data_IF_453350864593
#
_entry.id   IF_453350864593
#
_cell.length_a   1.000
_cell.length_b   1.000
_cell.length_c   1.000
_cell.angle_alpha   90.00
_cell.angle_beta   90.00
_cell.angle_gamma   90.00
#
_symmetry.space_group_name_H-M   'P 1'
#
loop_
_entity.id
_entity.type
_entity.pdbx_description
1 polymer ?
#
# COMPACT_ATOMS: atom_id res chain seq x y z
N UNK A 1 6.31 -36.49 -15.71
CA UNK A 1 4.79 -36.21 -16.84
C UNK A 1 5.17 -34.86 -16.10
N UNK A 2 4.24 -34.30 -17.16
CA UNK A 2 4.07 -32.33 -17.19
C UNK A 2 3.00 -32.56 -17.16
N UNK A 3 2.13 -31.32 -15.74
CA UNK A 3 1.11 -31.19 -15.50
C UNK A 3 0.14 -30.67 -16.86
N UNK A 4 -0.88 -30.87 -17.52
CA UNK A 4 -1.22 -29.75 -18.49
C UNK A 4 -2.18 -29.15 -18.07
N UNK A 5 -1.99 -27.52 -18.29
CA UNK A 5 -3.43 -26.69 -17.75
C UNK A 5 -4.32 -26.17 -18.91
N UNK A 6 -5.48 -25.56 -18.89
CA UNK A 6 -6.16 -24.76 -19.65
C UNK A 6 -5.88 -23.56 -19.50
N UNK A 7 -5.73 -23.15 -20.30
CA UNK A 7 -5.53 -21.40 -20.47
C UNK A 7 -6.51 -20.95 -19.92
N UNK A 8 -7.68 -20.88 -19.87
CA UNK A 8 -8.79 -20.41 -19.49
C UNK A 8 -8.75 -20.29 -17.80
N UNK A 9 -9.23 -20.94 -17.28
CA UNK A 9 -9.15 -21.24 -15.70
C UNK A 9 -7.68 -20.73 -14.81
N UNK A 10 -6.50 -21.48 -15.76
CA UNK A 10 -5.49 -20.18 -15.13
C UNK A 10 -5.46 -19.21 -15.20
N UNK A 11 -5.93 -18.41 -15.95
CA UNK A 11 -6.29 -16.99 -16.26
C UNK A 11 -7.00 -16.28 -15.38
N UNK A 12 -8.23 -16.73 -15.09
CA UNK A 12 -8.92 -16.84 -14.49
C UNK A 12 -8.73 -16.87 -12.83
N UNK A 13 -8.30 -18.06 -12.52
CA UNK A 13 -7.47 -18.43 -10.63
C UNK A 13 -6.38 -17.17 -10.55
N UNK A 14 -6.05 -16.63 -11.52
CA UNK A 14 -5.04 -15.44 -11.19
C UNK A 14 -5.36 -13.87 -11.14
N UNK A 15 -7.09 -13.93 -12.25
CA UNK A 15 -7.09 -12.64 -12.21
C UNK A 15 -8.25 -12.19 -10.96
N UNK A 16 -8.90 -13.67 -10.27
CA UNK A 16 -10.20 -12.76 -9.42
C UNK A 16 -9.53 -13.14 -8.45
N UNK A 17 -8.60 -12.98 -7.16
CA UNK A 17 -7.18 -11.97 -5.91
C UNK A 17 -7.29 -11.05 -6.46
N UNK A 18 -7.00 -10.69 -8.07
CA UNK A 18 -6.50 -9.31 -7.73
C UNK A 18 -7.49 -8.38 -7.84
N UNK A 19 -8.64 -8.72 -8.82
CA UNK A 19 -10.04 -8.21 -8.64
C UNK A 19 -10.72 -8.03 -7.36
N UNK A 20 -10.73 -9.02 -6.82
CA UNK A 20 -11.41 -9.27 -5.45
C UNK A 20 -10.80 -8.37 -3.99
N UNK A 21 -9.26 -8.96 -4.21
CA UNK A 21 -8.60 -7.95 -3.12
C UNK A 21 -8.81 -6.16 -3.25
N UNK A 22 -8.42 -5.94 -4.49
CA UNK A 22 -8.48 -4.27 -4.84
C UNK A 22 -9.82 -4.05 -4.57
N UNK A 23 -11.11 -4.17 -4.81
CA UNK A 23 -12.19 -4.10 -4.34
C UNK A 23 -12.69 -3.93 -2.88
N UNK A 24 -12.05 -5.20 -2.33
CA UNK A 24 -12.16 -5.18 -0.46
C UNK A 24 -11.18 -4.00 -0.11
N UNK A 25 -10.16 -3.43 -0.81
CA UNK A 25 -8.69 -2.70 -0.49
C UNK A 25 -9.62 -1.45 -0.58
N UNK A 26 -10.23 -0.90 -2.04
CA UNK A 26 -10.72 0.49 -2.17
C UNK A 26 -11.92 0.47 -1.36
N UNK A 27 -13.19 -0.50 -1.08
CA UNK A 27 -14.19 -0.40 -0.47
C UNK A 27 -14.08 0.15 1.56
N UNK A 28 -12.78 -0.46 1.47
CA UNK A 28 -12.94 -0.24 3.00
C UNK A 28 -11.53 1.25 3.19
N UNK A 29 -11.08 1.33 2.21
CA UNK A 29 -10.24 2.82 2.09
C UNK A 29 -11.06 3.97 1.80
N UNK A 30 -12.43 4.11 1.36
CA UNK A 30 -12.93 5.46 1.16
C UNK A 30 -13.72 6.38 1.87
N UNK A 31 -13.49 6.00 2.99
CA UNK A 31 -14.12 6.41 4.10
C UNK A 31 -13.02 6.99 5.33
N UNK A 32 -13.52 7.78 6.04
CA UNK A 32 -12.81 8.21 7.52
C UNK A 32 -13.18 7.46 8.44
N UNK A 33 -14.49 7.24 8.24
CA UNK A 33 -14.56 6.62 9.43
C UNK A 33 -15.04 4.78 9.32
N UNK A 34 -14.03 4.13 10.20
CA UNK A 34 -14.21 2.46 9.68
C UNK A 34 -15.39 1.96 10.60
N UNK A 35 -16.11 1.42 9.45
CA UNK A 35 -17.15 0.26 10.03
C UNK A 35 -16.50 -0.75 9.76
N UNK A 36 -17.00 -1.80 11.28
CA UNK A 36 -16.60 -3.24 11.16
C UNK A 36 -16.83 -3.87 10.64
N UNK A 37 -18.56 -3.52 9.77
CA UNK A 37 -19.18 -4.27 8.57
C UNK A 37 -18.51 -4.54 7.14
N UNK A 38 -17.94 -3.17 6.72
CA UNK A 38 -16.59 -3.46 5.93
C UNK A 38 -15.51 -4.11 5.67
N UNK A 39 -15.20 -3.86 6.93
CA UNK A 39 -13.76 -4.60 7.31
C UNK A 39 -14.02 -6.32 7.16
N UNK A 40 -14.86 -6.51 8.01
CA UNK A 40 -15.67 -8.36 7.82
C UNK A 40 -16.24 -8.26 6.40
N UNK A 41 -16.70 -7.54 5.97
CA UNK A 41 -17.14 -7.93 3.90
C UNK A 41 -16.12 -8.07 3.02
N UNK A 42 -15.00 -7.11 3.15
CA UNK A 42 -13.90 -7.00 3.00
C UNK A 42 -13.25 -8.71 3.06
N UNK A 43 -13.42 -8.46 4.48
CA UNK A 43 -12.68 -9.97 4.90
C UNK A 43 -13.00 -11.31 3.98
N UNK A 44 -14.19 -11.35 4.45
CA UNK A 44 -15.42 -12.68 3.52
C UNK A 44 -14.75 -12.28 1.70
N UNK A 45 -14.51 -11.42 1.68
CA UNK A 45 -14.25 -11.07 0.11
C UNK A 45 -12.91 -11.92 -0.57
N UNK A 46 -11.64 -11.29 0.68
CA UNK A 46 -10.33 -11.99 0.22
C UNK A 46 -9.94 -13.38 0.40
N UNK A 47 -10.89 -13.96 2.06
CA UNK A 47 -11.02 -15.30 2.19
C UNK A 47 -11.50 -16.08 1.07
N UNK A 48 -12.72 -15.43 0.24
CA UNK A 48 -13.49 -16.46 -1.00
C UNK A 48 -13.02 -16.52 -2.26
N UNK A 49 -11.87 -15.07 -2.37
CA UNK A 49 -11.26 -15.18 -3.15
C UNK A 49 -10.09 -15.99 -3.19
N UNK A 50 -9.24 -16.02 -1.93
CA UNK A 50 -8.01 -16.93 -1.97
C UNK A 50 -8.15 -18.29 -2.16
N UNK A 51 -9.40 -18.96 -1.27
CA UNK A 51 -10.52 -19.80 -1.63
C UNK A 51 -10.54 -20.83 -2.87
N UNK A 52 -11.00 -19.21 -3.66
CA UNK A 52 -11.53 -19.57 -5.11
C UNK A 52 -10.45 -19.83 -5.75
N UNK A 53 -9.20 -18.94 -5.78
CA UNK A 53 -8.02 -19.40 -6.61
C UNK A 53 -7.27 -20.72 -6.44
N UNK A 54 -7.36 -21.44 -5.22
CA UNK A 54 -6.57 -22.75 -5.02
C UNK A 54 -7.59 -23.65 -5.68
N UNK A 55 -8.91 -23.62 -5.25
CA UNK A 55 -9.82 -24.60 -6.33
C UNK A 55 -10.16 -24.59 -7.82
N UNK A 56 -9.68 -23.31 -8.31
CA UNK A 56 -10.05 -23.03 -9.68
C UNK A 56 -8.50 -23.32 -10.18
N UNK A 57 -7.23 -23.57 -9.89
CA UNK A 57 -5.87 -23.63 -9.78
C UNK A 57 -6.11 -25.08 -10.08
N UNK A 58 -6.56 -26.14 -9.30
CA UNK A 58 -6.55 -27.26 -9.75
C UNK A 58 -7.55 -27.86 -10.40
N UNK A 59 -8.69 -27.27 -10.63
CA UNK A 59 -9.50 -27.12 -11.74
C UNK A 59 -9.02 -27.31 -13.38
N UNK A 60 -7.94 -26.60 -13.02
CA UNK A 60 -7.09 -25.54 -14.53
C UNK A 60 -6.72 -26.94 -14.97
N UNK A 61 -6.13 -27.57 -14.00
CA UNK A 61 -5.40 -29.19 -14.54
C UNK A 61 -5.97 -30.55 -15.23
N UNK A 62 -5.36 -30.53 -16.70
CA UNK A 62 -6.67 -31.70 -17.87
C UNK A 62 -5.85 -32.63 -17.33
N UNK A 63 -4.30 -32.99 -17.16
CA UNK A 63 -4.16 -34.81 -16.80
C UNK A 63 -4.07 -35.67 -15.32
N UNK A 64 -5.26 -34.19 -14.55
CA UNK A 64 -5.73 -34.96 -13.51
C UNK A 64 -6.91 -34.59 -12.90
N UNK A 65 -7.50 -35.50 -12.37
CA UNK A 65 -8.76 -35.83 -11.61
C UNK A 65 -8.75 -35.21 -10.40
N UNK A 66 -9.06 -34.03 -9.66
CA UNK A 66 -9.03 -33.37 -8.48
C UNK A 66 -10.30 -34.08 -7.73
N UNK A 67 -10.11 -35.03 -6.75
CA UNK A 67 -10.63 -35.49 -6.00
C UNK A 67 -10.79 -34.95 -4.20
N UNK A 68 -11.80 -34.08 -4.19
CA UNK A 68 -11.60 -33.24 -2.95
C UNK A 68 -12.81 -34.16 -1.78
N UNK A 69 -12.03 -33.93 -0.37
CA UNK A 69 -13.01 -34.16 0.55
C UNK A 69 -13.14 -33.25 1.36
N UNK A 70 -14.78 -33.11 1.61
CA UNK A 70 -15.48 -31.90 2.00
C UNK A 70 -15.04 -31.13 3.46
N UNK A 71 -14.54 -32.17 4.38
CA UNK A 71 -14.25 -31.70 5.12
C UNK A 71 -13.24 -30.11 5.32
N UNK A 72 -11.83 -30.93 4.65
CA UNK A 72 -10.94 -30.18 4.11
C UNK A 72 -11.18 -28.50 3.17
N UNK A 73 -12.49 -28.76 1.96
CA UNK A 73 -12.55 -28.03 1.49
C UNK A 73 -13.39 -26.83 2.54
N UNK A 74 -14.15 -27.05 3.09
CA UNK A 74 -14.89 -26.64 4.17
C UNK A 74 -13.20 -25.51 5.66
N UNK A 75 -12.95 -26.77 6.02
CA UNK A 75 -11.77 -26.41 6.99
C UNK A 75 -10.87 -25.18 6.05
N UNK A 76 -10.16 -25.29 4.94
CA UNK A 76 -9.57 -23.99 3.91
C UNK A 76 -10.52 -22.86 4.24
N UNK A 77 -11.70 -22.81 3.74
CA UNK A 77 -12.57 -21.71 3.77
C UNK A 77 -12.62 -21.10 4.88
N UNK A 78 -12.69 -22.03 5.89
CA UNK A 78 -13.22 -21.59 6.71
C UNK A 78 -11.61 -20.61 7.61
N UNK A 79 -10.79 -20.98 7.79
CA UNK A 79 -9.33 -20.81 7.52
C UNK A 79 -9.00 -19.14 6.98
N UNK A 80 -9.08 -19.46 5.82
CA UNK A 80 -9.02 -18.23 4.62
C UNK A 80 -10.04 -17.32 5.25
N UNK A 81 -11.18 -17.58 5.50
CA UNK A 81 -12.38 -16.02 5.83
C UNK A 81 -11.92 -15.93 6.91
N UNK A 82 -11.38 -16.87 8.14
CA UNK A 82 -11.08 -15.72 9.57
C UNK A 82 -9.47 -15.35 9.48
N UNK A 83 -8.90 -16.07 8.86
CA UNK A 83 -7.43 -15.46 8.89
C UNK A 83 -7.35 -13.93 7.72
N UNK A 84 -8.10 -13.63 6.94
CA UNK A 84 -8.07 -12.35 6.14
C UNK A 84 -8.69 -11.78 6.93
N UNK A 85 -9.72 -11.94 7.79
CA UNK A 85 -10.61 -10.87 8.54
C UNK A 85 -9.86 -10.38 9.37
N UNK A 86 -8.61 -11.30 10.35
CA UNK A 86 -7.61 -11.39 11.13
C UNK A 86 -6.87 -10.12 10.96
N UNK A 87 -6.46 -10.33 9.64
CA UNK A 87 -5.16 -9.96 9.00
C UNK A 87 -5.35 -8.38 8.83
N UNK A 88 -6.91 -7.98 7.90
CA UNK A 88 -7.27 -6.99 7.80
C UNK A 88 -8.03 -6.26 9.23
N UNK A 89 -8.39 -6.96 10.10
CA UNK A 89 -8.71 -5.73 11.72
C UNK A 89 -7.34 -5.46 12.30
N UNK A 90 -6.15 -5.93 11.64
CA UNK A 90 -4.76 -5.77 12.57
C UNK A 90 -3.98 -4.89 11.07
N UNK A 91 -4.11 -4.79 9.96
CA UNK A 91 -3.84 -4.06 8.87
C UNK A 91 -4.49 -2.44 9.28
N UNK A 92 -5.89 -2.14 9.33
CA UNK A 92 -6.45 -1.06 9.65
C UNK A 92 -6.42 -0.69 11.14
N UNK A 93 -6.07 -1.41 12.27
CA UNK A 93 -5.57 -0.95 13.19
C UNK A 93 -4.77 -0.21 13.60
N UNK A 94 -3.60 -1.01 12.71
CA UNK A 94 -2.44 -0.37 12.45
C UNK A 94 -1.89 1.28 11.89
N UNK A 95 -2.90 0.89 10.65
CA UNK A 95 -2.79 1.70 9.94
C UNK A 95 -3.53 3.15 10.35
N UNK A 96 -4.34 3.33 11.52
CA UNK A 96 -5.05 4.26 12.33
C UNK A 96 -3.31 5.20 13.08
N UNK A 97 -2.03 3.85 13.73
CA UNK A 97 -0.71 3.70 14.13
C UNK A 97 0.31 4.34 13.21
N UNK A 98 -0.11 4.32 11.75
CA UNK A 98 0.86 3.68 11.29
C UNK A 98 1.91 4.69 10.74
N UNK A 99 2.38 5.56 11.44
CA UNK A 99 3.51 6.84 11.31
C UNK A 99 4.82 6.26 11.03
N UNK A 100 5.52 5.33 11.90
CA UNK A 100 6.51 5.18 12.03
C UNK A 100 6.81 3.40 12.86
N UNK A 101 6.21 2.77 12.87
CA UNK A 101 6.56 1.41 13.23
C UNK A 101 6.44 0.30 12.91
N UNK A 102 7.66 -0.13 12.10
CA UNK A 102 8.69 -1.31 10.85
C UNK A 102 7.74 -2.62 11.56
N UNK A 103 7.90 -2.72 12.59
CA UNK A 103 7.87 -3.81 13.49
C UNK A 103 6.05 -4.53 13.48
N UNK A 104 5.27 -3.35 13.63
CA UNK A 104 3.53 -3.67 13.18
C UNK A 104 3.49 -4.43 12.10
N UNK A 105 3.99 -3.52 10.69
CA UNK A 105 4.11 -4.07 9.56
C UNK A 105 4.32 -5.18 9.65
N UNK A 106 5.49 -5.60 9.55
CA UNK A 106 6.50 -7.34 10.04
C UNK A 106 5.27 -8.93 10.23
N UNK A 107 4.62 -8.07 11.32
CA UNK A 107 3.78 -8.68 12.24
C UNK A 107 2.41 -8.85 11.04
N UNK A 108 2.62 -7.69 10.54
CA UNK A 108 0.90 -7.92 9.69
C UNK A 108 0.81 -8.79 8.60
N UNK A 109 2.35 -8.93 7.73
CA UNK A 109 3.06 -9.25 6.95
C UNK A 109 2.67 -11.20 7.28
N UNK A 110 4.03 -11.45 8.58
CA UNK A 110 3.73 -12.67 8.76
C UNK A 110 2.46 -13.30 8.97
N UNK A 111 1.46 -12.98 9.64
CA UNK A 111 0.16 -13.02 10.11
C UNK A 111 -0.36 -13.75 8.35
N UNK A 112 -0.53 -12.74 7.28
CA UNK A 112 -0.62 -12.66 6.06
C UNK A 112 -0.09 -13.89 5.31
N UNK A 113 0.92 -13.96 5.12
CA UNK A 113 2.09 -15.46 4.83
C UNK A 113 1.49 -17.09 5.38
N UNK A 114 0.85 -16.45 6.68
CA UNK A 114 0.68 -18.07 7.02
C UNK A 114 -0.61 -18.14 7.32
N UNK A 115 -1.34 -16.66 7.26
CA UNK A 115 -2.73 -17.60 6.50
C UNK A 115 -3.06 -18.19 5.11
N UNK A 116 -2.28 -17.36 4.10
CA UNK A 116 -2.48 -17.96 2.79
C UNK A 116 -1.69 -19.54 2.87
N UNK A 117 -0.17 -19.70 3.41
CA UNK A 117 0.34 -20.88 3.39
C UNK A 117 -0.97 -21.91 4.02
N UNK A 118 -1.41 -21.65 5.11
CA UNK A 118 -1.95 -22.19 6.22
C UNK A 118 -3.37 -22.66 5.24
N UNK A 119 -4.15 -22.03 4.80
CA UNK A 119 -5.10 -22.23 3.41
C UNK A 119 -4.65 -23.46 2.42
N UNK A 120 -3.46 -23.14 1.78
CA UNK A 120 -3.03 -23.78 0.72
C UNK A 120 -2.85 -24.93 0.91
N UNK A 121 -1.82 -25.66 2.51
CA UNK A 121 -1.90 -26.42 2.85
C UNK A 121 -3.10 -27.50 3.51
N UNK A 122 -4.06 -26.63 4.02
CA UNK A 122 -5.59 -27.07 4.13
C UNK A 122 -5.85 -28.17 3.25
N UNK A 123 -6.23 -26.72 2.62
CA UNK A 123 -6.51 -27.42 0.81
C UNK A 123 -6.02 -28.94 0.14
N UNK A 124 -4.76 -28.22 0.26
CA UNK A 124 -3.88 -29.83 -0.95
C UNK A 124 -3.84 -31.07 0.11
N UNK A 125 -3.64 -30.86 1.41
CA UNK A 125 -3.82 -32.00 2.12
C UNK A 125 -5.11 -32.65 2.21
N UNK A 126 -6.47 -31.71 1.82
CA UNK A 126 -7.55 -32.84 1.38
C UNK A 126 -7.99 -32.93 -0.06
N UNK A 127 -6.73 -32.92 -0.80
CA UNK A 127 -7.06 -33.28 -2.48
C UNK A 127 -6.23 -34.25 -2.95
N UNK A 128 -6.87 -35.21 -3.59
CA UNK A 128 -6.13 -36.70 -4.22
C UNK A 128 -6.04 -35.92 -5.64
N UNK A 129 -5.11 -36.46 -5.99
CA UNK A 129 -4.75 -35.86 -7.63
C UNK A 129 -4.90 -37.37 -8.46
N UNK A 130 -5.88 -37.97 -9.11
CA UNK A 130 -6.08 -39.15 -9.72
C UNK A 130 -5.55 -39.12 -11.25
N UNK A 131 -4.37 -39.57 -11.80
CA UNK A 131 -3.87 -39.15 -13.01
C UNK A 131 -5.46 -40.14 -14.06
N UNK A 132 -5.45 -39.34 -15.21
CA UNK A 132 -6.57 -39.65 -15.77
C UNK A 132 -5.40 -39.82 -17.24
N UNK A 133 -5.58 -40.91 -17.71
CA UNK A 133 -4.92 -40.63 -19.09
C UNK A 133 -5.92 -39.42 -20.07
N UNK A 134 -5.30 -38.59 -20.41
CA UNK A 134 -5.97 -37.76 -21.58
C UNK A 134 -5.51 -38.14 -22.36
N UNK A 135 -5.85 -38.62 -23.78
CA UNK A 135 -5.67 -38.69 -24.87
C UNK A 135 -4.90 -37.48 -25.63
N UNK A 136 -3.89 -37.77 -25.85
CA UNK A 136 -2.22 -36.84 -25.83
C UNK A 136 -3.14 -36.00 -27.45
N UNK A 137 -3.74 -35.01 -27.36
CA UNK A 137 -4.37 -34.24 -28.68
C UNK A 137 -3.35 -32.59 -28.22
N UNK A 138 -2.62 -33.01 -28.84
CA UNK A 138 -0.89 -32.17 -29.29
C UNK A 138 -1.70 -30.69 -28.96
N UNK A 139 -1.47 -29.75 -27.43
CA UNK A 139 -1.15 -29.00 -27.55
C UNK A 139 -0.82 -28.37 -25.86
N UNK A 140 0.07 -29.19 -25.65
CA UNK A 140 0.82 -29.07 -23.99
C UNK A 140 2.19 -27.67 -24.44
N UNK A 141 1.64 -26.79 -23.85
CA UNK A 141 2.77 -25.57 -23.79
C UNK A 141 4.28 -25.88 -23.46
N UNK A 142 4.91 -26.03 -24.79
CA UNK A 142 6.46 -26.75 -24.02
C UNK A 142 6.81 -26.03 -22.84
N UNK A 143 7.89 -26.59 -22.03
CA UNK A 143 8.35 -26.55 -21.01
C UNK A 143 8.89 -25.17 -21.30
N UNK A 144 9.84 -24.62 -22.91
CA UNK A 144 10.24 -23.14 -22.27
C UNK A 144 8.87 -22.04 -22.11
N UNK A 145 7.56 -22.33 -22.13
CA UNK A 145 6.90 -21.27 -22.45
C UNK A 145 5.93 -20.94 -21.15
N UNK A 146 5.98 -22.51 -19.89
CA UNK A 146 5.89 -22.10 -18.67
C UNK A 146 7.08 -21.39 -17.83
N UNK A 147 8.21 -21.76 -18.39
CA UNK A 147 9.35 -20.88 -17.94
C UNK A 147 9.38 -19.31 -18.23
N UNK A 148 8.99 -18.96 -19.50
CA UNK A 148 8.83 -17.77 -20.11
C UNK A 148 7.75 -17.22 -18.87
N UNK A 149 6.47 -17.57 -18.95
CA UNK A 149 5.49 -17.13 -18.44
C UNK A 149 5.76 -16.94 -16.64
N UNK A 150 6.44 -18.30 -15.73
CA UNK A 150 7.28 -17.60 -14.90
C UNK A 150 8.41 -16.73 -14.49
N UNK A 151 8.99 -16.42 -15.72
CA UNK A 151 10.21 -15.58 -15.97
C UNK A 151 9.67 -13.96 -16.15
N UNK A 152 8.58 -14.13 -16.79
CA UNK A 152 7.63 -12.19 -16.81
C UNK A 152 6.92 -12.02 -15.84
N UNK A 153 6.20 -13.12 -14.91
CA UNK A 153 5.50 -12.47 -13.85
C UNK A 153 6.35 -12.16 -12.44
N UNK A 154 7.68 -13.16 -12.21
CA UNK A 154 8.83 -12.73 -11.35
C UNK A 154 9.38 -11.52 -11.73
N UNK A 155 9.17 -10.90 -12.93
CA UNK A 155 10.04 -9.34 -13.58
C UNK A 155 9.42 -8.60 -13.07
N UNK A 156 7.83 -9.01 -13.35
CA UNK A 156 6.80 -8.01 -13.25
C UNK A 156 6.48 -7.54 -11.91
N UNK A 157 6.77 -8.58 -11.20
CA UNK A 157 6.74 -8.61 -9.78
C UNK A 157 7.79 -7.52 -9.03
N UNK A 158 8.96 -7.90 -9.35
CA UNK A 158 10.20 -7.19 -9.20
C UNK A 158 10.02 -6.08 -9.81
N UNK A 159 9.67 -5.52 -10.65
CA UNK A 159 9.93 -4.12 -11.21
C UNK A 159 8.43 -3.19 -10.38
N UNK A 160 7.08 -3.90 -10.13
CA UNK A 160 6.04 -3.42 -9.25
C UNK A 160 6.79 -2.71 -7.78
N UNK A 161 7.62 -4.03 -7.39
CA UNK A 161 8.55 -3.76 -5.37
C UNK A 161 9.17 -2.53 -5.92
N UNK A 162 10.17 -2.33 -7.16
CA UNK A 162 11.50 -1.30 -7.38
C UNK A 162 10.29 0.06 -7.41
N UNK A 163 9.45 0.11 -8.51
CA UNK A 163 9.10 1.28 -8.81
C UNK A 163 8.00 2.04 -7.29
N UNK A 164 7.46 1.02 -6.35
CA UNK A 164 6.78 1.54 -5.26
C UNK A 164 7.66 1.70 -4.33
N UNK A 165 9.23 0.90 -3.73
CA UNK A 165 9.91 1.72 -2.97
C UNK A 165 11.19 2.78 -3.48
N UNK A 166 11.18 3.31 -4.83
CA UNK A 166 11.57 4.40 -5.65
C UNK A 166 10.46 5.50 -5.34
N UNK A 167 9.28 5.13 -5.66
CA UNK A 167 8.43 6.05 -5.14
C UNK A 167 8.18 6.71 -3.17
N UNK A 168 8.13 5.49 -2.70
CA UNK A 168 8.32 5.72 -1.06
C UNK A 168 9.62 6.72 -0.94
N UNK A 169 10.83 6.38 -1.44
CA UNK A 169 12.23 6.47 -1.25
C UNK A 169 11.84 8.38 -1.96
N UNK A 170 11.58 8.80 -2.92
CA UNK A 170 10.67 10.12 -3.09
C UNK A 170 10.54 11.19 -2.27
N UNK A 171 9.27 10.17 -1.94
CA UNK A 171 8.40 10.69 -1.23
C UNK A 171 8.96 10.82 0.25
N UNK A 172 9.59 9.97 1.10
CA UNK A 172 10.47 10.31 2.14
C UNK A 172 11.89 11.34 2.05
N UNK A 173 12.25 10.96 1.06
CA UNK A 173 13.36 12.19 0.46
C UNK A 173 12.94 13.76 0.31
N UNK A 174 11.65 13.76 -0.17
CA UNK A 174 10.66 15.09 -0.43
C UNK A 174 9.83 15.39 1.13
N UNK A 175 9.59 14.65 1.58
CA UNK A 175 9.15 15.01 3.19
C UNK A 175 10.08 15.19 4.29
N UNK A 176 11.84 14.77 4.04
CA UNK A 176 12.92 14.98 4.79
C UNK A 176 13.37 16.58 4.30
N UNK A 177 13.43 16.95 3.00
CA UNK A 177 13.50 18.39 2.40
C UNK A 177 12.67 19.39 2.82
N UNK A 178 11.27 19.32 2.96
CA UNK A 178 10.68 20.08 3.71
C UNK A 178 10.49 20.40 5.01
N UNK A 179 11.38 19.27 5.64
CA UNK A 179 11.50 19.46 7.16
C UNK A 179 12.45 20.20 7.91
N UNK A 180 13.44 20.01 6.48
CA UNK A 180 14.43 21.39 6.78
C UNK A 180 14.53 22.39 6.49
N UNK A 181 13.07 23.23 5.85
CA UNK A 181 12.68 23.97 5.42
C UNK A 181 11.94 25.53 6.39
N UNK A 182 12.93 26.16 6.96
CA UNK A 182 12.06 27.09 7.72
C UNK A 182 10.87 27.83 7.04
N UNK A 183 9.71 27.37 7.63
CA UNK A 183 8.44 27.58 7.08
C UNK A 183 7.71 28.80 7.93
N UNK A 184 7.32 30.61 7.25
CA UNK A 184 6.22 30.94 8.09
C UNK A 184 5.05 30.52 7.80
N UNK A 185 4.15 30.22 8.58
CA UNK A 185 2.61 30.23 8.92
C UNK A 185 1.77 30.67 9.07
N UNK A 186 0.74 31.19 8.58
CA UNK A 186 -0.44 31.94 9.19
C UNK A 186 -1.26 31.13 9.66
N UNK A 187 -2.21 31.39 10.58
CA UNK A 187 -3.77 30.78 10.98
C UNK A 187 -4.17 31.53 10.95
N UNK A 188 -5.30 31.84 10.08
CA UNK A 188 -6.52 32.43 10.18
C UNK A 188 -7.87 31.50 10.39
N UNK A 189 -8.32 32.12 11.46
CA UNK A 189 -9.40 31.99 12.15
C UNK A 189 -10.63 32.71 11.47
N UNK A 190 -11.67 31.48 11.02
CA UNK A 190 -13.17 32.32 10.98
C UNK A 190 -13.72 32.94 12.59
N UNK A 191 -15.02 33.28 12.64
CA UNK A 191 -15.92 33.40 13.35
C UNK A 191 -16.26 32.74 14.40
N UNK A 192 -16.45 31.26 13.73
CA UNK A 192 -16.66 30.15 14.29
C UNK A 192 -15.49 29.24 14.94
N UNK A 193 -14.15 29.45 15.08
CA UNK A 193 -12.83 29.49 15.52
C UNK A 193 -12.81 27.89 14.58
N UNK A 194 -12.91 28.11 13.59
CA UNK A 194 -12.26 27.27 12.49
C UNK A 194 -11.40 27.66 11.75
N UNK A 195 -9.82 27.04 11.70
CA UNK A 195 -8.55 27.18 10.83
C UNK A 195 -8.75 27.34 9.44
N UNK A 196 -8.47 28.17 8.52
CA UNK A 196 -8.32 27.84 7.03
C UNK A 196 -7.05 27.12 7.04
N UNK A 197 -7.03 25.88 6.63
CA UNK A 197 -6.06 24.97 5.48
C UNK A 197 -6.21 24.86 4.11
N UNK A 198 -5.05 24.46 3.61
CA UNK A 198 -4.80 24.68 2.16
C UNK A 198 -5.85 22.85 1.72
N UNK A 199 -6.05 23.11 0.30
CA UNK A 199 -6.20 21.56 -0.44
C UNK A 199 -5.74 20.43 0.16
N UNK A 200 -4.75 20.59 0.49
CA UNK A 200 -3.91 19.73 0.99
C UNK A 200 -3.80 19.34 2.58
N UNK A 201 -4.94 20.33 3.18
CA UNK A 201 -5.18 20.22 4.83
C UNK A 201 -3.91 20.36 5.97
N UNK A 202 -2.86 21.80 5.38
CA UNK A 202 -1.71 22.43 5.66
C UNK A 202 -2.58 23.10 5.98
N UNK A 203 -2.02 24.45 7.39
CA UNK A 203 -2.26 25.98 7.32
C UNK A 203 -0.83 26.87 6.35
N UNK A 204 -1.86 27.57 5.61
CA UNK A 204 -0.80 28.17 4.79
C UNK A 204 0.41 29.28 5.08
N UNK A 205 1.26 28.77 4.29
CA UNK A 205 3.17 28.91 4.90
C UNK A 205 3.35 29.26 3.59
N UNK A 206 4.68 29.70 3.96
CA UNK A 206 5.51 30.04 2.94
C UNK A 206 6.70 29.97 3.59
N UNK A 207 7.95 29.69 2.80
CA UNK A 207 9.47 28.96 3.19
C UNK A 207 10.06 30.22 3.07
N UNK A 208 10.48 30.35 4.21
CA UNK A 208 11.65 32.01 5.08
C UNK A 208 12.96 31.67 3.94
N UNK A 209 13.53 29.68 4.52
CA UNK A 209 14.78 29.45 3.97
C UNK A 209 14.93 27.92 3.85
N UNK A 210 15.52 27.43 2.77
CA UNK A 210 15.23 25.50 2.46
C UNK A 210 16.28 24.42 3.58
N UNK A 211 17.20 25.40 4.42
CA UNK A 211 17.46 25.04 5.75
C UNK A 211 17.52 25.88 7.04
N UNK A 212 16.88 25.09 8.15
CA UNK A 212 17.30 25.72 9.42
C UNK A 212 18.57 25.32 9.96
N UNK A 213 19.59 25.84 9.58
CA UNK A 213 20.82 25.34 10.63
C UNK A 213 21.53 27.09 11.16
N UNK A 214 22.03 26.91 12.17
CA UNK A 214 23.19 27.79 12.43
C UNK A 214 24.41 27.74 12.21
N UNK A 215 24.33 26.84 11.14
CA UNK A 215 25.78 26.44 10.06
C UNK A 215 24.96 26.75 8.38
N UNK A 216 24.86 28.36 8.08
CA UNK A 216 25.23 28.63 6.66
C UNK A 216 26.90 28.44 6.63
N UNK A 217 27.35 28.05 6.63
CA UNK A 217 28.96 27.85 6.21
C UNK A 217 28.75 27.73 4.89
N UNK A 218 29.79 28.62 4.52
CA UNK A 218 30.25 28.34 2.34
C UNK A 218 30.43 27.14 2.31
N UNK A 219 30.80 26.51 0.84
CA UNK A 219 30.90 25.37 0.34
C UNK A 219 32.38 24.57 1.28
N UNK A 220 32.95 25.80 2.25
CA UNK A 220 34.39 25.62 2.85
C UNK A 220 33.90 25.02 4.31
N UNK A 221 32.69 25.08 5.17
CA UNK A 221 32.33 25.02 5.89
C UNK A 221 32.80 26.25 7.19
N UNK A 222 32.89 27.45 6.63
CA UNK A 222 32.85 28.98 7.32
C UNK A 222 31.43 29.14 7.73
N UNK A 223 31.05 29.38 9.56
CA UNK A 223 30.37 30.29 9.53
C UNK A 223 29.96 31.66 9.09
N UNK A 224 28.68 31.68 8.19
CA UNK A 224 28.30 33.37 7.83
C UNK A 224 27.93 34.27 8.88
N UNK A 225 29.24 35.28 9.18
CA UNK A 225 28.54 36.11 9.95
C UNK A 225 27.39 37.29 9.21
N UNK A 226 26.66 37.54 10.18
CA UNK A 226 25.12 38.19 10.25
C UNK A 226 23.94 37.41 9.27
N UNK A 227 24.32 36.41 9.60
CA UNK A 227 23.13 35.51 9.82
C UNK A 227 21.93 35.51 10.18
N UNK A 228 21.92 36.64 11.22
CA UNK A 228 20.86 37.57 11.99
C UNK A 228 19.92 38.01 11.11
N UNK A 229 20.89 38.78 10.50
CA UNK A 229 20.46 40.22 9.22
C UNK A 229 20.26 39.71 8.16
N UNK A 230 20.26 38.85 7.82
CA UNK A 230 20.26 37.76 6.22
C UNK A 230 18.52 36.89 6.67
N UNK A 231 18.37 36.20 7.78
CA UNK A 231 17.55 35.60 8.06
C UNK A 231 16.34 36.71 8.18
N UNK A 232 16.42 37.97 8.97
CA UNK A 232 15.67 38.76 9.29
C UNK A 232 14.94 39.52 7.89
N UNK A 233 15.77 39.47 6.96
CA UNK A 233 15.14 40.16 5.62
C UNK A 233 14.30 39.00 4.53
N UNK A 234 14.73 37.89 5.41
CA UNK A 234 13.97 37.08 4.01
C UNK A 234 12.75 36.85 5.18
N UNK A 235 13.01 36.44 6.78
CA UNK A 235 11.72 36.71 7.14
C UNK A 235 10.58 37.79 6.90
N UNK A 236 11.14 38.94 6.70
CA UNK A 236 9.98 40.26 6.63
C UNK A 236 9.60 39.91 4.85
N UNK A 237 10.56 39.08 3.76
CA UNK A 237 10.25 38.88 2.45
C UNK A 237 8.86 38.17 2.16
N UNK A 238 9.29 37.10 3.09
CA UNK A 238 8.25 36.30 3.45
C UNK A 238 7.09 36.24 4.08
N UNK A 239 6.57 37.23 5.15
CA UNK A 239 5.89 37.69 5.67
C UNK A 239 5.37 38.81 4.19
N UNK A 240 5.69 39.63 3.50
CA UNK A 240 5.08 40.37 2.84
C UNK A 240 4.73 39.47 1.67
N UNK A 241 5.26 38.26 1.56
CA UNK A 241 4.50 37.38 0.26
C UNK A 241 2.83 36.66 0.47
N UNK A 242 3.46 36.52 1.94
CA UNK A 242 1.99 35.99 2.55
C UNK A 242 1.08 36.73 3.01
N UNK A 243 1.15 38.01 3.14
CA UNK A 243 0.36 39.25 3.12
C UNK A 243 -0.54 39.76 2.00
N UNK A 244 0.71 39.68 0.61
CA UNK A 244 0.17 39.59 -0.33
C UNK A 244 -0.95 38.55 -0.83
N UNK A 245 -0.99 37.59 -0.12
CA UNK A 245 -1.44 36.15 -0.92
C UNK A 245 -3.12 36.36 0.14
N UNK A 246 -2.91 37.33 1.27
CA UNK A 246 -4.14 37.25 1.87
C UNK A 246 -4.81 38.75 1.51
N UNK A 247 -4.49 39.68 1.05
CA UNK A 247 -4.72 41.25 0.47
C UNK A 247 -5.04 41.92 2.30
N UNK A 248 -4.30 41.28 3.05
CA UNK A 248 -3.91 42.26 4.27
C UNK A 248 -2.79 43.06 4.36
N UNK A 249 -2.80 44.07 4.87
CA UNK A 249 -1.45 44.67 5.49
C UNK A 249 -0.87 44.08 6.25
N UNK A 250 0.53 44.34 6.41
CA UNK A 250 1.05 43.95 7.62
C UNK A 250 1.13 44.83 8.73
N UNK A 251 1.03 45.83 8.73
CA UNK A 251 0.69 46.65 9.66
C UNK A 251 -0.41 46.50 10.33
N UNK A 252 -1.52 45.65 9.93
CA UNK A 252 -3.10 45.17 10.18
C UNK A 252 -2.94 44.02 10.89
N UNK A 253 -1.58 43.19 11.05
CA UNK A 253 -1.82 41.63 11.69
C UNK A 253 -1.65 41.39 13.14
N UNK A 254 -1.04 43.02 13.31
CA UNK A 254 -0.59 42.93 15.25
C UNK A 254 0.93 42.98 15.25
N UNK A 255 1.53 43.50 16.20
CA UNK A 255 2.92 43.48 16.38
C UNK A 255 3.57 42.29 17.08
N UNK A 256 4.34 42.05 16.14
CA UNK A 256 5.51 40.86 16.24
C UNK A 256 5.96 40.55 17.50
#
# INVERSE_FOLDING_TARGET
>A
MQVAYSKGFAALSFFIPILFLLSAFLAIGTNNAISWWRAIAGGVLCGVSICGMHYLGNTSIKNYTSVYQPAYVVGSAIIAVVASNVTLFMLFDFKATWTNSWRRRAISAAVLASAVSGMHWCAAAGTRYRFRDAELEGNEPPKAATVIVAICLSLGACFVIAISTIIRIRNLRKSAFRAQQVTLGTTVFDKGGRILVDPDGLIPSTVITDSFCERLGNEYGEMIERYDIIFRELFCLAAAELADRFHEDLTSVGVL
#
